data_IF_584601992257
#
_entry.id   IF_584601992257
#
_cell.length_a   1.000
_cell.length_b   1.000
_cell.length_c   1.000
_cell.angle_alpha   90.00
_cell.angle_beta   90.00
_cell.angle_gamma   90.00
#
_symmetry.space_group_name_H-M   'P 1'
#
loop_
_entity.id
_entity.type
_entity.pdbx_description
1 polymer ?
#
# COMPACT_ATOMS: atom_id res chain seq x y z
N UNK A 1 -2.26 -27.06 15.26
CA UNK A 1 -3.25 -26.07 15.59
C UNK A 1 -3.45 -24.58 15.91
N UNK A 2 -3.47 -23.72 15.75
CA UNK A 2 -3.70 -22.41 16.01
C UNK A 2 -5.31 -22.71 16.78
N UNK A 3 -5.88 -21.85 17.63
CA UNK A 3 -6.87 -22.30 17.94
C UNK A 3 -7.87 -21.15 16.88
N UNK A 4 -8.39 -21.86 15.87
CA UNK A 4 -9.25 -20.79 15.33
C UNK A 4 -10.59 -20.48 15.65
N UNK A 5 -10.37 -19.05 16.15
CA UNK A 5 -11.67 -18.11 16.49
C UNK A 5 -12.40 -17.92 15.71
N UNK A 6 -13.42 -18.34 15.49
CA UNK A 6 -14.65 -18.63 14.55
C UNK A 6 -15.08 -16.91 14.50
N UNK A 7 -15.33 -16.46 12.93
CA UNK A 7 -15.82 -14.65 13.64
C UNK A 7 -16.80 -14.52 13.92
N UNK A 8 -17.82 -15.64 13.82
CA UNK A 8 -19.54 -16.06 14.46
C UNK A 8 -19.20 -16.10 16.07
N UNK A 9 -18.10 -16.51 16.59
CA UNK A 9 -17.85 -16.98 17.93
C UNK A 9 -17.90 -15.37 19.19
N UNK A 10 -16.97 -14.41 17.88
CA UNK A 10 -16.15 -13.11 18.60
C UNK A 10 -17.46 -11.90 18.58
N UNK A 11 -18.41 -12.33 18.06
CA UNK A 11 -19.38 -11.16 17.47
C UNK A 11 -19.12 -9.66 16.90
N UNK A 12 -20.00 -8.81 16.29
CA UNK A 12 -19.07 -7.97 15.47
C UNK A 12 -18.44 -6.71 16.81
N UNK A 13 -18.52 -6.66 18.33
CA UNK A 13 -17.79 -5.82 19.18
C UNK A 13 -16.24 -6.81 18.89
N UNK A 14 -16.19 -7.45 19.04
CA UNK A 14 -14.80 -8.39 19.12
C UNK A 14 -14.05 -8.09 17.50
N UNK A 15 -14.62 -8.34 16.32
CA UNK A 15 -14.57 -7.59 15.56
C UNK A 15 -14.00 -6.41 15.05
N UNK A 16 -14.74 -5.83 15.37
CA UNK A 16 -14.39 -4.15 15.42
C UNK A 16 -13.16 -4.12 16.67
N UNK A 17 -12.97 -4.44 17.73
CA UNK A 17 -11.71 -4.40 18.22
C UNK A 17 -10.56 -4.67 17.36
N UNK A 18 -10.46 -6.03 17.31
CA UNK A 18 -9.53 -6.49 16.34
C UNK A 18 -9.16 -5.63 15.22
N UNK A 19 -10.09 -5.34 14.19
CA UNK A 19 -9.63 -4.36 13.36
C UNK A 19 -9.18 -2.76 13.36
N UNK A 20 -9.58 -2.43 14.87
CA UNK A 20 -8.61 -0.98 15.18
C UNK A 20 -7.66 -1.66 16.08
N UNK A 21 -7.44 -2.93 16.35
CA UNK A 21 -6.01 -2.87 16.94
C UNK A 21 -4.78 -3.64 16.59
N UNK A 22 -5.20 -4.09 14.83
CA UNK A 22 -4.47 -4.70 13.98
C UNK A 22 -4.42 -3.53 12.73
N UNK A 23 -5.36 -2.54 12.43
CA UNK A 23 -4.96 -0.93 11.87
C UNK A 23 -3.99 -0.43 12.54
N UNK A 24 -3.89 0.06 14.06
CA UNK A 24 -3.39 0.52 14.88
C UNK A 24 -1.47 -0.15 14.38
N UNK A 25 -1.68 -1.12 14.71
CA UNK A 25 -0.19 -1.83 14.36
C UNK A 25 0.26 -1.52 13.04
N UNK A 26 -0.84 -2.03 12.00
CA UNK A 26 -0.83 -1.93 10.89
C UNK A 26 0.38 0.21 10.54
N UNK A 27 -0.53 0.67 11.13
CA UNK A 27 -0.05 2.47 11.37
C UNK A 27 0.94 2.71 11.63
N UNK A 28 1.28 2.03 13.03
CA UNK A 28 2.79 2.46 13.23
C UNK A 28 3.77 1.77 12.63
N UNK A 29 3.38 0.11 12.08
CA UNK A 29 4.61 -0.44 11.30
C UNK A 29 5.00 0.25 9.94
N UNK A 30 3.93 1.36 9.39
CA UNK A 30 4.13 1.80 8.21
C UNK A 30 4.45 3.14 8.26
N UNK A 31 4.28 3.77 9.44
CA UNK A 31 5.52 4.97 9.49
C UNK A 31 6.59 4.61 9.90
N UNK A 32 7.11 3.39 10.67
CA UNK A 32 8.32 2.95 10.34
C UNK A 32 9.10 2.73 9.35
N UNK A 33 8.35 2.00 8.15
CA UNK A 33 8.84 2.03 6.98
C UNK A 33 8.92 3.30 6.10
N UNK A 34 7.94 4.03 6.30
CA UNK A 34 8.28 5.44 5.91
C UNK A 34 9.49 6.18 6.14
N UNK A 35 9.53 6.26 7.24
CA UNK A 35 11.00 7.02 8.29
C UNK A 35 12.41 6.19 7.87
N UNK A 36 12.03 4.94 7.60
CA UNK A 36 13.51 3.63 7.06
C UNK A 36 13.28 3.97 5.43
N UNK A 37 12.81 4.74 5.00
CA UNK A 37 12.61 4.56 3.41
C UNK A 37 13.05 5.91 3.10
N UNK A 38 12.83 6.96 3.96
CA UNK A 38 13.38 8.27 3.88
C UNK A 38 14.85 8.26 4.28
N UNK A 39 15.22 7.57 5.29
CA UNK A 39 16.68 7.05 5.45
C UNK A 39 17.33 6.48 4.49
N UNK A 40 16.92 5.70 3.42
CA UNK A 40 17.42 4.81 2.51
C UNK A 40 17.33 6.13 1.16
N UNK A 41 16.82 7.11 0.94
CA UNK A 41 17.08 8.31 -0.15
C UNK A 41 18.14 8.97 0.52
N UNK A 42 18.45 9.01 1.91
CA UNK A 42 19.26 10.08 2.27
C UNK A 42 20.77 9.55 1.81
N UNK A 43 20.76 8.14 0.85
CA UNK A 43 22.03 7.32 0.34
C UNK A 43 22.42 8.12 -0.60
N UNK A 44 23.35 9.14 -1.06
CA UNK A 44 23.00 9.79 -2.57
C UNK A 44 23.62 8.60 -3.69
N UNK A 45 24.15 7.88 -3.27
CA UNK A 45 24.77 6.43 -4.43
C UNK A 45 23.44 5.71 -4.76
N UNK A 46 22.41 5.73 -4.12
CA UNK A 46 20.84 4.42 -3.87
C UNK A 46 19.79 5.25 -4.73
N UNK A 47 19.44 6.81 -4.30
CA UNK A 47 18.16 7.63 -4.41
C UNK A 47 17.66 7.24 -5.93
N UNK A 48 18.13 7.72 -7.19
CA UNK A 48 17.40 6.85 -8.43
C UNK A 48 16.98 5.88 -8.00
N UNK A 49 17.31 4.36 -7.53
CA UNK A 49 16.90 3.46 -7.26
C UNK A 49 16.02 3.08 -6.06
N UNK A 50 16.43 3.85 -5.29
CA UNK A 50 15.63 3.76 -4.15
C UNK A 50 14.15 3.88 -3.94
N UNK A 51 14.18 5.48 -4.88
CA UNK A 51 12.81 6.19 -5.28
C UNK A 51 11.79 5.68 -6.07
N UNK A 52 12.34 4.90 -7.14
CA UNK A 52 11.54 3.80 -8.23
C UNK A 52 11.21 2.79 -7.86
N UNK A 53 12.11 1.98 -7.04
CA UNK A 53 12.02 0.37 -7.02
C UNK A 53 11.84 0.40 -5.97
N UNK A 54 12.54 0.39 -4.86
CA UNK A 54 12.94 -0.11 -3.43
C UNK A 54 11.58 0.78 -2.88
N UNK A 55 11.06 1.89 -2.50
CA UNK A 55 10.05 2.81 -1.98
C UNK A 55 8.53 1.92 -2.43
N UNK A 56 8.55 1.69 -3.78
CA UNK A 56 7.25 1.08 -3.89
C UNK A 56 6.99 -0.92 -3.64
N UNK A 57 8.34 -1.37 -3.77
CA UNK A 57 8.40 -3.09 -2.91
C UNK A 57 8.29 -3.01 -1.18
N UNK A 58 8.97 -1.99 -0.65
CA UNK A 58 8.95 -1.85 0.54
C UNK A 58 7.27 -1.81 1.09
N UNK A 59 6.51 -0.76 0.45
CA UNK A 59 4.95 -0.57 0.41
C UNK A 59 4.46 -2.19 0.04
N UNK A 60 4.68 -2.37 -0.57
CA UNK A 60 4.06 -3.98 -0.37
C UNK A 60 4.80 -5.11 0.32
N UNK A 61 5.70 -4.90 1.07
CA UNK A 61 5.87 -6.12 2.13
C UNK A 61 5.23 -6.25 3.16
N UNK A 62 4.40 -5.27 3.74
CA UNK A 62 3.27 -5.55 4.58
C UNK A 62 1.79 -6.52 4.27
N UNK A 63 1.95 -6.37 2.50
CA UNK A 63 0.66 -7.07 2.12
C UNK A 63 1.22 -8.14 1.35
N UNK A 64 2.30 -8.49 1.21
CA UNK A 64 3.22 -9.70 0.69
C UNK A 64 3.23 -10.46 2.19
N UNK A 65 3.66 -9.94 3.26
CA UNK A 65 3.70 -10.83 4.11
C UNK A 65 2.21 -11.77 4.43
N UNK A 66 0.97 -10.61 4.35
CA UNK A 66 -0.28 -11.23 5.10
C UNK A 66 -0.80 -12.34 3.98
N UNK A 67 -0.32 -11.87 2.68
CA UNK A 67 -0.51 -13.52 1.93
C UNK A 67 0.11 -15.11 2.21
N UNK A 68 1.35 -14.46 2.59
CA UNK A 68 2.69 -15.18 3.29
C UNK A 68 1.83 -16.65 4.29
N UNK A 69 1.56 -15.86 5.46
CA UNK A 69 0.66 -15.91 6.42
C UNK A 69 -0.92 -16.49 6.16
N UNK A 70 -1.61 -15.96 5.45
CA UNK A 70 -2.43 -16.97 4.90
C UNK A 70 -2.52 -18.26 3.87
N UNK A 71 -1.29 -18.49 3.66
CA UNK A 71 -1.11 -19.77 3.09
C UNK A 71 -1.00 -20.88 3.55
N UNK A 72 -0.25 -20.40 5.35
CA UNK A 72 -0.04 -21.47 6.21
C UNK A 72 -1.24 -22.85 6.74
N UNK A 73 -2.11 -22.30 6.72
CA UNK A 73 -3.31 -22.75 6.87
C UNK A 73 -3.81 -24.63 5.50
N UNK A 74 -4.61 -25.00 5.96
CA UNK A 74 -4.53 -26.27 5.37
C UNK A 74 -5.36 -26.14 3.98
N UNK A 75 -4.98 -27.08 2.92
CA UNK A 75 -4.53 -26.80 1.69
C UNK A 75 -5.82 -26.48 0.77
N UNK A 76 -7.29 -26.33 1.14
CA UNK A 76 -8.39 -26.09 1.04
C UNK A 76 -8.55 -25.15 1.01
N UNK A 77 -8.52 -24.35 2.52
CA UNK A 77 -8.81 -23.10 2.63
C UNK A 77 -7.62 -22.23 2.53
N UNK A 78 -6.39 -23.11 2.54
CA UNK A 78 -5.32 -21.58 1.26
C UNK A 78 -5.51 -21.52 0.47
N UNK A 79 -6.12 -22.30 -0.78
CA UNK A 79 -6.70 -21.69 -1.89
C UNK A 79 -7.90 -21.02 -2.31
N UNK A 80 -8.17 -20.85 -1.02
CA UNK A 80 -9.83 -19.83 -1.56
C UNK A 80 -8.91 -18.06 -1.03
N UNK A 81 -8.54 -18.45 0.04
CA UNK A 81 -7.66 -17.23 1.27
C UNK A 81 -6.54 -16.20 -0.05
N UNK A 82 -5.94 -17.64 -0.57
CA UNK A 82 -4.95 -17.21 -1.21
C UNK A 82 -5.61 -16.62 -2.73
N UNK A 83 -6.50 -17.03 -2.88
CA UNK A 83 -7.21 -16.24 -4.54
C UNK A 83 -7.79 -15.52 -4.17
N UNK A 84 -8.23 -14.83 -2.86
CA UNK A 84 -8.75 -13.58 -2.70
C UNK A 84 -7.38 -12.37 -2.27
N UNK A 85 -6.17 -13.47 -2.04
CA UNK A 85 -5.44 -12.46 -1.68
C UNK A 85 -3.99 -11.79 -2.83
N UNK A 86 -4.33 -12.89 -3.85
CA UNK A 86 -3.58 -12.21 -5.16
C UNK A 86 -4.89 -11.65 -5.50
N UNK A 87 -5.97 -11.54 -6.03
CA UNK A 87 -7.26 -10.59 -5.89
C UNK A 87 -6.78 -8.59 -5.41
N UNK A 88 -6.88 -8.94 -4.37
CA UNK A 88 -6.37 -7.77 -3.02
C UNK A 88 -5.12 -7.21 -3.83
N UNK A 89 -3.53 -7.81 -3.70
CA UNK A 89 -2.62 -7.67 -3.91
C UNK A 89 -2.57 -7.24 -5.62
N UNK A 90 -3.40 -7.87 -6.93
CA UNK A 90 -3.52 -7.11 -7.94
C UNK A 90 -4.16 -5.93 -7.87
N UNK A 91 -4.93 -5.91 -6.98
CA UNK A 91 -6.14 -4.33 -7.22
C UNK A 91 -4.93 -3.09 -6.31
N UNK A 92 -4.67 -3.43 -5.65
CA UNK A 92 -3.21 -2.64 -4.55
C UNK A 92 -2.58 -2.39 -5.46
N UNK A 93 -1.59 -2.87 -6.82
CA UNK A 93 -0.75 -2.48 -7.62
C UNK A 93 -1.88 -1.40 -8.62
N UNK A 94 -2.52 -2.17 -9.32
CA UNK A 94 -3.45 -1.63 -10.23
C UNK A 94 -3.49 0.09 -9.57
N UNK A 95 -4.20 0.65 -7.97
CA UNK A 95 -4.17 1.33 -7.61
C UNK A 95 -3.24 2.19 -7.50
N UNK A 96 -2.00 1.61 -6.93
CA UNK A 96 -1.09 2.29 -6.77
C UNK A 96 -0.21 2.95 -8.00
N UNK A 97 -0.45 2.19 -9.86
CA UNK A 97 -0.14 2.53 -10.70
C UNK A 97 -1.24 3.90 -11.10
N UNK A 98 -2.61 3.69 -11.05
CA UNK A 98 -3.52 4.70 -11.56
C UNK A 98 -3.64 5.81 -10.38
N UNK A 99 -4.18 6.05 -9.62
CA UNK A 99 -4.32 6.79 -8.58
C UNK A 99 -3.23 7.90 -8.30
N UNK A 100 -1.79 7.36 -8.09
CA UNK A 100 -1.18 8.56 -8.51
C UNK A 100 -0.53 9.22 -9.31
N UNK A 101 -0.88 8.17 -10.91
CA UNK A 101 -0.80 9.26 -12.15
C UNK A 101 -1.82 9.78 -12.74
N UNK A 102 -3.29 9.36 -12.25
CA UNK A 102 -4.11 10.47 -12.15
C UNK A 102 -4.09 11.51 -11.70
N UNK A 103 -3.67 11.36 -9.99
CA UNK A 103 -3.54 12.36 -9.15
C UNK A 103 -2.36 13.60 -9.53
N UNK A 104 -1.26 12.95 -9.98
CA UNK A 104 -0.25 13.86 -10.94
C UNK A 104 -0.61 14.52 -11.77
N UNK A 105 -1.23 14.06 -12.96
CA UNK A 105 -1.78 14.64 -13.72
C UNK A 105 -2.98 15.60 -13.80
N UNK A 106 -3.60 15.52 -12.81
CA UNK A 106 -4.81 16.16 -12.17
C UNK A 106 -4.26 17.78 -11.30
N UNK A 107 -3.24 16.89 -10.95
CA UNK A 107 -2.42 18.25 -9.92
C UNK A 107 -1.65 19.38 -10.84
N UNK A 108 -0.85 18.38 -11.72
CA UNK A 108 0.10 18.66 -12.82
C UNK A 108 -0.52 19.67 -14.03
N UNK A 109 -1.72 19.92 -13.78
CA UNK A 109 -2.64 20.63 -15.31
C UNK A 109 -1.97 22.43 -14.60
N UNK A 110 -1.50 22.83 -15.54
CA UNK A 110 -1.45 24.01 -15.46
C UNK A 110 -2.58 25.00 -17.09
N UNK A 111 -2.70 25.29 -16.59
CA UNK A 111 -3.20 26.51 -17.72
C UNK A 111 -2.40 27.16 -18.79
N UNK A 112 -2.24 26.97 -20.17
CA UNK A 112 -1.44 27.72 -21.41
C UNK A 112 -2.07 29.03 -21.20
N UNK A 113 -1.63 30.00 -21.13
CA UNK A 113 -1.67 31.42 -21.30
C UNK A 113 -0.80 32.20 -22.42
N UNK A 114 -1.76 32.82 -23.54
CA UNK A 114 -1.65 33.97 -24.21
C UNK A 114 -1.15 32.59 -25.63
N UNK A 115 -0.91 33.69 -27.09
CA UNK A 115 -0.58 32.80 -28.40
C UNK A 115 0.40 31.91 -28.17
N UNK A 116 1.43 31.89 -27.33
CA UNK A 116 2.71 31.07 -27.45
C UNK A 116 2.99 30.12 -26.93
N UNK A 117 1.56 29.78 -26.37
CA UNK A 117 1.23 28.69 -24.80
C UNK A 117 2.48 28.10 -23.55
N UNK A 118 2.84 29.45 -23.12
CA UNK A 118 3.97 29.02 -22.41
C UNK A 118 2.84 28.34 -20.93
N UNK A 119 3.30 27.63 -20.62
CA UNK A 119 2.61 27.07 -19.05
C UNK A 119 3.01 28.14 -17.60
N UNK A 120 1.80 28.31 -17.34
CA UNK A 120 1.68 29.05 -15.94
C UNK A 120 2.13 28.25 -14.91
N UNK A 121 3.18 28.01 -14.52
CA UNK A 121 3.60 27.91 -13.07
C UNK A 121 3.25 28.36 -11.81
N UNK A 122 2.99 30.00 -12.33
CA UNK A 122 2.63 30.94 -10.89
C UNK A 122 1.09 30.77 -10.92
N UNK A 123 0.76 30.51 -10.03
CA UNK A 123 -0.91 30.72 -9.98
C UNK A 123 -1.43 32.17 -9.42
N UNK A 124 -1.39 33.20 -10.50
CA UNK A 124 -1.85 34.30 -10.60
C UNK A 124 -2.21 34.80 -11.98
#
# INVERSE_FOLDING_TARGET
MLPSIDASEVGTTGLIWLFFSYGYALYVASNYISDGSDLLLLVPSMAGLVGSVVLPLLGAVPDAAIMLFSGLGDISEAQETLSVGVGALAGSTIMLLTVPWFLSVFAGRVDLRGPQKNPNYTGK
#
